data_IF_658035986211
#
_entry.id   IF_658035986211
#
_cell.length_a   1.000
_cell.length_b   1.000
_cell.length_c   1.000
_cell.angle_alpha   90.00
_cell.angle_beta   90.00
_cell.angle_gamma   90.00
#
_symmetry.space_group_name_H-M   'P 1'
#
loop_
_entity.id
_entity.type
_entity.pdbx_description
1 polymer ?
#
# COMPACT_ATOMS: atom_id res chain seq x y z
N UNK A 1 2.00 9.55 -2.21
CA UNK A 1 1.62 10.84 -1.14
C UNK A 1 2.68 9.80 0.34
N UNK A 2 3.71 10.63 0.27
CA UNK A 2 3.70 10.51 2.09
C UNK A 2 2.70 10.93 3.75
N UNK A 3 2.98 9.89 3.92
CA UNK A 3 2.21 10.40 5.81
C UNK A 3 3.56 9.38 6.28
N UNK A 4 3.37 10.44 7.18
CA UNK A 4 4.54 10.65 8.93
C UNK A 4 4.31 9.02 9.42
N UNK A 5 3.74 7.91 9.12
CA UNK A 5 3.44 7.04 10.18
C UNK A 5 4.28 6.07 10.03
N UNK A 6 4.63 6.40 11.51
CA UNK A 6 6.22 5.09 11.89
C UNK A 6 5.86 3.85 11.37
N UNK A 7 6.12 2.95 11.03
CA UNK A 7 6.32 1.15 10.90
C UNK A 7 7.29 0.68 11.60
N UNK A 8 8.58 1.17 12.16
CA UNK A 8 9.45 0.57 12.58
C UNK A 8 9.13 0.07 14.01
N UNK A 9 8.57 0.25 14.45
CA UNK A 9 7.64 -0.40 15.76
C UNK A 9 6.69 -1.20 16.17
N UNK A 10 6.10 -1.64 14.94
CA UNK A 10 5.40 -2.53 14.15
C UNK A 10 6.00 -3.86 13.95
N UNK A 11 4.85 -4.94 14.56
CA UNK A 11 5.73 -6.60 13.98
C UNK A 11 5.14 -7.10 12.80
N UNK A 12 6.23 -7.87 12.29
CA UNK A 12 5.52 -8.63 10.95
C UNK A 12 5.31 -10.00 11.31
N UNK A 13 3.93 -10.40 11.72
CA UNK A 13 3.96 -11.92 11.41
C UNK A 13 3.59 -12.29 10.07
N UNK A 14 4.09 -13.27 10.05
CA UNK A 14 4.46 -14.18 8.02
C UNK A 14 4.18 -13.20 7.23
N UNK A 15 4.92 -12.28 7.13
CA UNK A 15 5.81 -10.87 6.03
C UNK A 15 4.55 -10.25 6.10
N UNK A 16 3.34 -10.01 7.15
CA UNK A 16 2.38 -8.95 6.93
C UNK A 16 2.31 -8.10 8.45
N UNK A 17 2.20 -7.10 8.64
CA UNK A 17 1.96 -6.32 9.59
C UNK A 17 1.13 -6.95 10.79
N UNK A 18 0.59 -6.76 12.01
CA UNK A 18 -0.22 -6.99 12.49
C UNK A 18 -1.08 -6.52 12.66
N UNK A 19 -2.20 -6.68 12.50
CA UNK A 19 -3.70 -6.15 11.93
C UNK A 19 -4.24 -5.32 13.40
N UNK A 20 -3.53 -5.64 14.37
CA UNK A 20 -3.99 -4.86 15.58
C UNK A 20 -3.46 -3.82 15.67
N UNK A 21 -2.06 -4.12 15.90
CA UNK A 21 -1.01 -2.83 16.01
C UNK A 21 -1.06 -2.12 14.66
N UNK A 22 -1.24 -2.58 13.13
CA UNK A 22 -1.50 -1.50 12.29
C UNK A 22 -2.91 -0.31 12.70
N UNK A 23 -4.44 -1.29 13.67
CA UNK A 23 -5.09 -0.69 14.10
C UNK A 23 -5.06 0.41 15.12
N UNK A 24 -4.49 -0.01 15.99
CA UNK A 24 -3.61 0.78 17.19
C UNK A 24 -3.13 2.43 16.44
N UNK A 25 -2.34 2.22 15.23
CA UNK A 25 -1.39 3.32 14.46
C UNK A 25 -2.67 3.99 13.63
N UNK A 26 -3.50 3.69 13.33
CA UNK A 26 -4.67 4.48 12.21
C UNK A 26 -5.56 4.87 13.07
N UNK A 27 -6.60 4.22 14.13
CA UNK A 27 -7.51 5.17 14.65
C UNK A 27 -7.21 5.91 15.36
N UNK A 28 -7.85 7.15 15.17
CA UNK A 28 -7.69 8.40 16.04
C UNK A 28 -6.85 9.33 15.71
N UNK A 29 -5.92 8.89 14.13
CA UNK A 29 -4.87 9.40 13.90
C UNK A 29 -5.66 10.68 13.27
N UNK A 30 -5.87 12.02 13.55
CA UNK A 30 -6.79 12.65 12.93
C UNK A 30 -5.73 13.25 12.29
N UNK A 31 -4.70 13.49 12.17
CA UNK A 31 -3.54 13.91 10.81
C UNK A 31 -3.59 13.69 9.77
N UNK A 32 -3.55 11.80 10.15
CA UNK A 32 -3.65 10.81 8.61
C UNK A 32 -4.94 11.52 7.99
N UNK A 33 -6.40 11.08 8.72
CA UNK A 33 -7.47 11.53 8.35
C UNK A 33 -7.29 13.08 7.77
N UNK A 34 -7.19 13.59 8.13
CA UNK A 34 -6.69 15.33 7.32
C UNK A 34 -6.35 14.85 6.09
N UNK A 35 -4.90 14.31 5.97
CA UNK A 35 -4.49 13.95 4.91
C UNK A 35 -4.59 13.25 3.92
N UNK A 36 -5.74 12.19 4.03
CA UNK A 36 -6.39 11.62 3.27
C UNK A 36 -7.55 12.43 2.67
N UNK A 37 -8.27 13.13 3.24
CA UNK A 37 -9.18 13.74 3.16
C UNK A 37 -8.86 15.08 2.25
N UNK A 38 -7.80 15.92 2.33
CA UNK A 38 -6.87 16.69 1.74
C UNK A 38 -6.60 16.54 0.42
N UNK A 39 -6.02 14.78 -0.02
CA UNK A 39 -5.95 14.28 -0.90
C UNK A 39 -7.37 14.06 -2.01
N UNK A 40 -8.07 13.79 -1.07
CA UNK A 40 -9.43 13.60 -1.67
C UNK A 40 -9.84 14.52 -2.27
N UNK A 41 -9.44 15.90 -1.86
CA UNK A 41 -10.93 17.19 -2.30
C UNK A 41 -9.91 17.61 -2.86
N UNK A 42 -8.42 17.13 -3.21
CA UNK A 42 -7.23 17.94 -4.26
C UNK A 42 -7.97 17.51 -5.86
N UNK A 43 -8.39 15.84 -5.75
CA UNK A 43 -8.94 15.24 -7.18
C UNK A 43 -10.52 15.06 -7.42
N UNK A 44 -11.16 15.68 -6.25
CA UNK A 44 -12.25 15.42 -6.22
C UNK A 44 -12.96 14.57 -7.13
N UNK A 45 -12.97 13.14 -6.71
CA UNK A 45 -13.51 11.70 -7.27
C UNK A 45 -14.88 11.51 -7.03
N UNK A 46 -15.80 11.43 -7.59
CA UNK A 46 -17.25 10.93 -8.02
C UNK A 46 -16.96 9.78 -7.43
N UNK A 47 -16.77 8.72 -7.59
CA UNK A 47 -16.72 7.16 -7.04
C UNK A 47 -15.08 6.71 -6.42
N UNK A 48 -15.32 6.72 -4.88
CA UNK A 48 -14.08 6.13 -4.89
C UNK A 48 -13.88 4.88 -4.17
N UNK A 49 -12.70 4.04 -4.16
CA UNK A 49 -12.77 3.06 -2.90
C UNK A 49 -11.91 3.26 -2.29
N UNK A 50 -11.42 2.88 -0.88
CA UNK A 50 -10.53 3.16 -0.41
C UNK A 50 -10.66 1.58 0.51
N UNK A 51 -8.80 1.12 0.39
CA UNK A 51 -8.47 -0.34 0.94
C UNK A 51 -8.21 0.15 2.47
N UNK A 52 -9.02 -0.63 3.49
CA UNK A 52 -8.12 -0.13 4.80
C UNK A 52 -8.29 -1.28 5.59
N UNK A 53 -7.22 -1.29 6.49
CA UNK A 53 -6.49 -2.72 7.03
C UNK A 53 -7.09 -3.61 7.95
N UNK A 54 -8.61 -3.00 8.70
CA UNK A 54 -9.08 -3.66 9.21
C UNK A 54 -10.89 -2.93 9.41
N UNK A 55 -11.74 -3.33 9.85
CA UNK A 55 -13.09 -3.15 9.84
C UNK A 55 -13.26 -1.75 10.55
N UNK A 56 -12.47 -1.63 11.35
CA UNK A 56 -12.70 -0.66 12.89
C UNK A 56 -12.54 0.73 11.86
N UNK A 57 -10.81 0.43 11.18
CA UNK A 57 -10.58 1.17 10.31
C UNK A 57 -11.45 1.86 9.62
N UNK A 58 -11.91 0.98 8.54
CA UNK A 58 -12.95 1.16 7.37
C UNK A 58 -14.24 1.92 8.30
N UNK A 59 -14.32 1.47 9.09
CA UNK A 59 -15.93 2.50 10.06
C UNK A 59 -15.27 3.73 10.31
N UNK A 60 -14.16 3.95 10.93
CA UNK A 60 -14.04 5.33 11.42
C UNK A 60 -13.37 6.55 10.06
N UNK A 61 -13.05 5.85 8.88
CA UNK A 61 -12.91 6.51 7.71
C UNK A 61 -13.88 6.99 6.99
N UNK A 62 -15.16 6.04 7.12
CA UNK A 62 -16.81 6.26 6.35
C UNK A 62 -17.10 7.31 7.35
N UNK A 63 -17.07 7.24 8.94
CA UNK A 63 -17.43 7.85 9.31
C UNK A 63 -16.71 9.59 9.76
N UNK A 64 -15.47 9.73 9.48
CA UNK A 64 -14.34 10.68 9.77
C UNK A 64 -14.73 11.44 8.12
N UNK A 65 -15.07 11.18 6.80
CA UNK A 65 -15.62 11.57 5.48
C UNK A 65 -17.23 12.40 5.48
N UNK A 66 -18.30 11.11 6.27
CA UNK A 66 -19.77 11.79 6.47
C UNK A 66 -19.33 12.80 7.65
N UNK A 67 -18.50 13.32 8.46
CA UNK A 67 -18.50 14.18 9.39
C UNK A 67 -18.05 15.61 8.46
N UNK A 68 -17.03 15.24 7.59
CA UNK A 68 -16.83 16.29 6.69
C UNK A 68 -18.05 16.65 5.79
N UNK A 69 -18.78 15.88 4.84
CA UNK A 69 -19.86 16.42 4.06
C UNK A 69 -19.49 14.94 2.75
N UNK A 70 -18.59 14.06 3.10
CA UNK A 70 -18.41 12.98 1.92
C UNK A 70 -19.56 11.89 2.32
N UNK A 71 -20.28 11.72 1.81
CA UNK A 71 -21.75 10.61 2.01
C UNK A 71 -20.49 9.28 2.01
N UNK A 72 -20.28 8.57 3.03
CA UNK A 72 -19.30 7.37 2.58
C UNK A 72 -19.65 6.12 3.40
N UNK A 73 -19.51 4.75 3.27
CA UNK A 73 -19.92 3.75 4.08
C UNK A 73 -18.45 2.63 4.01
N UNK A 74 -18.35 1.97 4.97
CA UNK A 74 -17.74 0.96 5.24
C UNK A 74 -18.28 -0.36 5.17
N UNK A 75 -17.88 -0.82 4.22
CA UNK A 75 -17.82 -2.33 4.19
C UNK A 75 -17.22 -3.61 4.04
N UNK A 76 -17.51 -4.51 4.46
CA UNK A 76 -16.73 -5.58 5.33
C UNK A 76 -17.58 -6.97 5.34
N UNK A 77 -17.21 -8.05 5.40
CA UNK A 77 -17.96 -9.19 6.12
C UNK A 77 -18.27 -9.13 7.35
N UNK A 78 -19.87 -9.61 7.26
CA UNK A 78 -20.63 -9.21 8.42
C UNK A 78 -20.58 -7.82 8.99
N UNK A 79 -21.22 -6.97 8.14
CA UNK A 79 -21.07 -5.46 8.27
C UNK A 79 -22.57 -5.32 9.36
N UNK A 80 -22.12 -4.41 10.41
CA UNK A 80 -22.88 -4.46 11.58
C UNK A 80 -22.91 -2.90 12.17
N UNK A 81 -21.92 -2.38 11.80
CA UNK A 81 -21.40 -1.15 12.64
C UNK A 81 -22.06 0.01 11.92
N UNK A 82 -22.08 1.25 12.55
CA UNK A 82 -23.41 2.46 12.54
C UNK A 82 -22.84 3.02 10.74
N UNK A 83 -21.78 2.98 10.37
CA UNK A 83 -21.19 3.83 9.36
C UNK A 83 -21.27 2.53 7.93
N UNK A 84 -21.63 1.37 8.58
CA UNK A 84 -21.48 0.05 7.34
C UNK A 84 -22.66 -0.13 6.68
N UNK A 85 -22.27 -0.72 5.68
CA UNK A 85 -23.46 -1.10 4.38
C UNK A 85 -23.05 -2.45 3.85
N UNK A 86 -24.50 -3.22 3.63
CA UNK A 86 -23.96 -4.27 3.13
C UNK A 86 -23.08 -3.78 1.43
N UNK A 87 -22.68 -4.91 0.77
CA UNK A 87 -21.65 -4.75 -0.41
C UNK A 87 -22.40 -4.56 -1.39
N UNK A 88 -23.37 -5.17 -1.84
CA UNK A 88 -24.35 -5.22 -3.18
C UNK A 88 -25.23 -3.77 -2.80
N UNK A 89 -25.71 -3.46 -1.76
CA UNK A 89 -26.08 -2.57 -1.88
C UNK A 89 -25.16 -1.00 -1.54
N UNK A 90 -24.43 -0.99 -1.41
CA UNK A 90 -23.26 0.05 -1.45
C UNK A 90 -22.61 0.32 -2.68
N UNK A 91 -22.26 -0.42 -3.35
CA UNK A 91 -22.00 -0.35 -5.10
C UNK A 91 -23.43 0.03 -5.60
N UNK A 92 -24.98 0.04 -5.33
CA UNK A 92 -25.84 0.59 -5.88
C UNK A 92 -25.82 1.78 -6.00
N UNK A 93 -25.37 2.17 -4.00
CA UNK A 93 -25.69 3.68 -3.49
C UNK A 93 -24.51 4.60 -4.76
N UNK A 94 -23.59 3.68 -4.39
CA UNK A 94 -22.01 4.27 -5.23
C UNK A 94 -22.54 4.50 -6.45
N UNK A 95 -23.24 4.32 -7.76
CA UNK A 95 -23.35 3.62 -8.87
C UNK A 95 -24.23 4.93 -9.17
N UNK A 96 -25.28 5.40 -8.22
CA UNK A 96 -26.50 5.97 -7.89
C UNK A 96 -25.78 7.57 -7.78
N UNK A 97 -24.49 7.72 -6.64
CA UNK A 97 -23.97 8.72 -6.52
C UNK A 97 -24.60 9.45 -5.41
N UNK A 98 -25.71 8.34 -4.70
CA UNK A 98 -25.76 8.32 -3.06
C UNK A 98 -24.53 8.90 -2.18
N UNK A 99 -24.00 7.68 -2.28
CA UNK A 99 -22.26 7.81 -1.57
C UNK A 99 -21.43 8.20 -2.44
N UNK A 100 -20.53 8.53 -2.22
CA UNK A 100 -19.17 9.28 -3.13
C UNK A 100 -18.07 8.09 -2.83
N UNK A 101 -18.07 7.37 -1.41
CA UNK A 101 -16.84 6.96 -1.28
C UNK A 101 -17.01 5.26 -0.42
N UNK A 102 -16.99 3.90 -0.80
CA UNK A 102 -16.70 2.99 -0.67
C UNK A 102 -15.34 2.77 0.47
N UNK A 103 -15.18 2.81 1.45
CA UNK A 103 -13.98 2.19 2.53
C UNK A 103 -14.06 0.90 2.99
N UNK A 104 -13.06 -0.21 2.49
CA UNK A 104 -13.45 -1.62 2.20
C UNK A 104 -12.26 -2.37 2.96
N UNK A 105 -12.63 -3.55 3.57
CA UNK A 105 -11.84 -4.48 3.64
C UNK A 105 -12.17 -5.91 3.32
N UNK A 106 -11.09 -6.15 2.20
CA UNK A 106 -10.72 -7.48 1.76
C UNK A 106 -12.08 -8.18 0.86
N UNK A 107 -12.98 -7.18 1.25
CA UNK A 107 -14.65 -7.53 -0.23
C UNK A 107 -14.50 -7.24 -1.05
N UNK A 108 -13.37 -5.95 -1.70
CA UNK A 108 -13.27 -5.52 -3.06
C UNK A 108 -12.17 -6.43 -3.95
N UNK A 109 -11.26 -7.44 -3.34
CA UNK A 109 -10.66 -8.15 -3.93
C UNK A 109 -10.95 -9.37 -5.09
N UNK A 110 -11.92 -9.77 -4.73
CA UNK A 110 -13.07 -10.45 -5.92
C UNK A 110 -13.97 -10.93 -6.37
N UNK A 111 -14.38 -10.86 -7.62
CA UNK A 111 -15.59 -10.64 -7.74
C UNK A 111 -16.42 -9.92 -7.98
N UNK A 112 -16.01 -8.01 -7.88
CA UNK A 112 -16.84 -7.33 -8.12
C UNK A 112 -16.36 -6.56 -9.39
N UNK A 113 -17.44 -6.36 -9.93
CA UNK A 113 -17.33 -5.29 -11.26
C UNK A 113 -17.79 -3.74 -10.55
N UNK A 114 -17.23 -2.77 -10.66
CA UNK A 114 -17.76 -1.51 -10.41
C UNK A 114 -16.67 -0.32 -11.65
N UNK A 115 -16.89 -0.67 -12.68
CA UNK A 115 -16.34 -0.02 -13.52
C UNK A 115 -16.50 1.78 -13.97
N UNK A 116 -17.55 2.19 -13.13
CA UNK A 116 -17.35 3.70 -12.96
C UNK A 116 -16.88 3.83 -11.96
N UNK A 117 -15.34 3.78 -10.89
CA UNK A 117 -14.49 4.14 -10.23
C UNK A 117 -14.03 4.70 -10.58
N UNK A 118 -13.19 5.77 -10.49
CA UNK A 118 -12.89 6.62 -10.81
C UNK A 118 -11.27 6.93 -9.96
N UNK A 119 -11.58 6.89 -8.77
CA UNK A 119 -10.67 6.38 -7.72
C UNK A 119 -10.18 5.74 -6.99
N UNK A 120 -8.86 5.17 -6.61
CA UNK A 120 -8.61 3.80 -5.43
C UNK A 120 -7.55 4.78 -4.67
N UNK A 121 -7.87 4.53 -3.24
CA UNK A 121 -7.08 4.85 -2.27
C UNK A 121 -6.32 3.73 -1.53
N UNK A 122 -5.26 3.51 -1.57
CA UNK A 122 -4.77 2.46 -0.51
C UNK A 122 -4.29 3.27 0.68
N UNK A 123 -4.91 3.02 2.01
CA UNK A 123 -4.98 3.25 3.32
C UNK A 123 -4.09 2.58 4.30
N UNK A 124 -3.78 1.31 3.83
CA UNK A 124 -2.93 -0.08 4.31
C UNK A 124 -1.74 -0.12 3.72
N UNK A 125 -0.32 -0.94 4.11
CA UNK A 125 0.94 -0.95 3.29
C UNK A 125 -0.11 -2.30 2.57
N UNK A 126 0.51 -2.02 1.61
CA UNK A 126 0.07 -3.14 0.53
C UNK A 126 1.80 -3.96 0.27
N UNK A 127 1.63 -5.29 0.84
CA UNK A 127 2.80 -6.35 0.97
C UNK A 127 2.19 -6.91 -0.66
N UNK A 128 1.09 -7.07 -0.82
CA UNK A 128 1.09 -8.48 -2.07
C UNK A 128 1.00 -7.70 -3.01
N UNK A 129 2.09 -7.95 -4.33
CA UNK A 129 1.84 -7.30 -5.86
C UNK A 129 1.03 -8.20 -6.00
N UNK A 130 0.20 -9.24 -5.65
CA UNK A 130 -1.38 -9.62 -6.46
C UNK A 130 -2.56 -8.91 -5.96
N UNK A 131 -2.48 -8.77 -4.74
CA UNK A 131 -3.53 -7.71 -4.16
C UNK A 131 -3.60 -6.53 -4.61
N UNK A 132 -2.16 -5.94 -4.89
CA UNK A 132 -2.24 -4.36 -5.33
C UNK A 132 -2.95 -4.13 -6.19
N UNK A 133 -2.45 -5.70 -7.78
CA UNK A 133 -2.78 -5.52 -8.97
C UNK A 133 -4.50 -5.67 -9.14
N UNK A 134 -4.75 -6.65 -8.82
CA UNK A 134 -6.23 -7.26 -8.50
C UNK A 134 -7.17 -5.78 -7.90
N UNK A 135 -6.78 -5.46 -7.08
CA UNK A 135 -7.53 -4.01 -6.21
C UNK A 135 -7.37 -2.65 -7.21
N UNK A 136 -6.20 -2.60 -7.79
CA UNK A 136 -5.84 -1.69 -9.08
C UNK A 136 -6.81 -1.75 -9.72
N UNK A 137 -6.52 -3.25 -11.01
CA UNK A 137 -7.30 -3.63 -11.92
C UNK A 137 -9.09 -3.46 -12.13
N UNK A 138 -9.58 -3.30 -10.33
CA UNK A 138 -11.15 -2.66 -10.37
C UNK A 138 -10.99 -1.20 -10.96
N UNK A 139 -10.46 -0.68 -10.65
CA UNK A 139 -10.26 0.98 -11.08
C UNK A 139 -10.16 1.09 -12.57
N UNK A 140 -9.13 0.41 -13.20
CA UNK A 140 -8.69 0.59 -14.55
C UNK A 140 -9.40 -0.04 -15.74
N UNK A 141 -10.97 -0.64 -14.80
CA UNK A 141 -11.76 -0.84 -16.09
C UNK A 141 -12.84 0.61 -16.97
N UNK A 142 -12.93 0.42 -18.24
CA UNK A 142 -13.59 1.41 -18.78
C UNK A 142 -14.72 1.76 -19.26
N UNK A 143 -15.43 2.81 -18.30
CA UNK A 143 -16.95 2.99 -18.19
C UNK A 143 -16.97 4.59 -18.87
N UNK A 144 -18.25 4.91 -19.41
CA UNK A 144 -18.85 5.84 -19.83
C UNK A 144 -18.57 7.38 -19.46
N UNK A 145 -17.94 8.50 -19.82
CA UNK A 145 -17.48 9.44 -18.62
C UNK A 145 -16.05 9.00 -18.01
N UNK A 146 -15.44 7.99 -18.27
CA UNK A 146 -14.78 7.78 -17.51
C UNK A 146 -13.26 7.89 -18.21
N UNK A 147 -12.49 8.82 -17.91
CA UNK A 147 -11.26 8.95 -18.64
C UNK A 147 -9.92 8.77 -18.22
N UNK A 148 -9.67 8.59 -16.91
CA UNK A 148 -8.43 7.89 -16.05
C UNK A 148 -9.29 7.79 -15.05
N UNK A 149 -8.31 6.76 -14.25
CA UNK A 149 -8.10 6.36 -12.93
C UNK A 149 -7.59 7.05 -12.13
N UNK A 150 -7.78 7.75 -10.91
CA UNK A 150 -6.62 8.42 -9.80
C UNK A 150 -6.35 7.29 -8.60
N UNK A 151 -5.26 7.03 -8.77
CA UNK A 151 -4.66 6.25 -7.59
C UNK A 151 -4.09 7.11 -6.69
N UNK A 152 -4.38 6.75 -5.31
CA UNK A 152 -3.60 7.55 -4.39
C UNK A 152 -3.12 6.29 -3.06
N UNK A 153 -1.52 6.48 -3.34
CA UNK A 153 -0.96 5.69 -2.33
C UNK A 153 -0.38 6.21 -1.15
N UNK A 154 -1.21 6.18 0.13
CA UNK A 154 -0.18 6.42 1.11
C UNK A 154 0.58 5.71 1.65
N UNK A 155 1.78 6.24 1.67
CA UNK A 155 2.97 5.44 1.64
C UNK A 155 3.91 6.18 3.06
N UNK A 156 3.77 4.92 4.28
CA UNK A 156 4.81 5.87 5.54
C UNK A 156 6.19 4.90 4.89
N UNK A 157 6.33 5.04 6.45
CA UNK A 157 8.30 4.20 6.19
C UNK A 157 7.85 3.19 6.88
N UNK A 158 7.21 2.18 5.40
CA UNK A 158 7.28 0.76 5.68
C UNK A 158 8.19 0.05 5.53
N UNK A 159 8.87 -1.06 5.13
CA UNK A 159 10.11 -1.65 4.88
C UNK A 159 9.90 -2.05 3.55
N UNK A 160 8.54 -2.22 3.01
CA UNK A 160 8.31 -2.39 1.20
C UNK A 160 7.47 -1.34 0.34
N UNK A 161 7.79 -0.36 1.02
CA UNK A 161 7.54 1.07 0.28
C UNK A 161 7.96 1.42 -0.52
N UNK A 162 9.09 1.24 -0.95
CA UNK A 162 10.13 0.90 -2.69
C UNK A 162 9.63 0.24 -3.72
N UNK A 163 8.75 -0.80 -3.06
CA UNK A 163 8.25 -1.61 -4.50
C UNK A 163 7.42 -1.43 -4.73
N UNK A 164 6.32 0.07 -4.58
CA UNK A 164 5.19 0.26 -5.26
C UNK A 164 5.41 0.67 -6.94
N UNK A 165 6.54 1.24 -7.03
CA UNK A 165 6.52 2.10 -8.56
C UNK A 165 6.94 0.89 -9.43
N UNK A 166 7.45 -0.19 -8.86
CA UNK A 166 8.23 -1.58 -9.85
C UNK A 166 7.12 -2.62 -10.04
N UNK A 167 5.85 -2.42 -9.29
CA UNK A 167 4.70 -3.16 -9.28
C UNK A 167 4.05 -2.67 -10.61
N UNK A 168 3.99 -1.25 -10.55
CA UNK A 168 3.00 -0.41 -12.09
C UNK A 168 3.90 -0.83 -13.27
N UNK A 169 5.29 -0.73 -13.42
CA UNK A 169 5.42 -1.49 -14.64
C UNK A 169 5.92 -2.83 -14.95
N UNK A 170 5.42 -3.90 -14.01
CA UNK A 170 5.81 -5.04 -14.12
C UNK A 170 7.47 -5.65 -13.89
N UNK A 171 8.47 -4.46 -13.92
CA UNK A 171 10.00 -4.88 -13.98
C UNK A 171 9.85 -5.46 -12.37
N UNK A 172 10.90 -6.11 -12.19
CA UNK A 172 11.76 -6.80 -10.90
C UNK A 172 12.52 -5.73 -10.73
N UNK A 173 12.89 -5.97 -8.97
CA UNK A 173 14.36 -5.17 -8.86
C UNK A 173 15.66 -5.52 -8.33
N UNK A 174 15.19 -6.70 -9.26
CA UNK A 174 16.39 -7.75 -9.76
C UNK A 174 16.93 -7.31 -10.95
N UNK A 175 17.54 -6.20 -11.14
CA UNK A 175 18.24 -6.37 -12.78
C UNK A 175 19.84 -7.17 -12.04
N UNK A 176 19.89 -8.22 -12.48
CA UNK A 176 21.77 -9.30 -12.99
C UNK A 176 22.33 -8.13 -13.07
N UNK A 177 22.55 -7.03 -13.70
CA UNK A 177 23.16 -6.17 -14.13
C UNK A 177 23.82 -5.10 -12.87
N UNK A 178 25.05 -4.73 -12.97
CA UNK A 178 25.44 -3.55 -11.43
C UNK A 178 25.13 -2.19 -12.01
N UNK A 179 23.76 -2.10 -12.31
CA UNK A 179 23.06 -0.58 -12.06
C UNK A 179 21.99 -0.90 -11.98
N UNK A 180 21.90 -0.63 -10.70
CA UNK A 180 20.55 0.27 -9.65
C UNK A 180 20.13 1.46 -10.56
N UNK A 181 19.20 0.69 -11.18
CA UNK A 181 18.02 1.66 -11.36
C UNK A 181 17.14 2.42 -10.12
N UNK A 182 17.36 3.62 -10.49
CA UNK A 182 17.19 4.95 -9.39
C UNK A 182 15.42 4.53 -9.47
N UNK A 183 14.68 4.71 -8.11
CA UNK A 183 13.15 4.61 -8.63
C UNK A 183 12.67 6.05 -9.31
N UNK A 184 13.68 7.13 -9.71
CA UNK A 184 13.27 8.24 -10.42
C UNK A 184 13.74 7.81 -11.78
N UNK A 185 13.96 6.85 -12.23
CA UNK A 185 14.50 6.61 -13.75
C UNK A 185 13.64 5.45 -14.09
N UNK A 186 12.32 5.37 -13.23
CA UNK A 186 11.49 4.33 -14.18
C UNK A 186 10.62 4.58 -15.02
N UNK A 187 10.89 4.09 -16.08
CA UNK A 187 9.50 3.94 -17.25
C UNK A 187 8.08 3.75 -16.94
N UNK A 188 7.18 4.75 -16.73
CA UNK A 188 6.25 4.19 -17.07
C UNK A 188 5.21 3.87 -18.41
N UNK A 189 4.19 3.34 -18.42
CA UNK A 189 3.62 3.06 -19.53
C UNK A 189 3.09 4.24 -20.12
N UNK A 190 2.98 4.56 -21.46
CA UNK A 190 1.78 5.34 -21.99
C UNK A 190 0.77 5.86 -21.60
N UNK A 191 0.31 6.89 -21.28
CA UNK A 191 -0.89 7.52 -20.45
C UNK A 191 -0.79 7.58 -18.91
N UNK A 192 0.09 7.20 -18.11
CA UNK A 192 0.37 6.98 -16.81
C UNK A 192 1.03 7.89 -16.41
N UNK A 193 0.69 8.98 -15.47
CA UNK A 193 1.42 9.62 -14.80
C UNK A 193 1.60 9.64 -13.32
N UNK A 194 2.93 9.24 -12.92
CA UNK A 194 3.25 8.89 -11.56
C UNK A 194 4.16 9.88 -10.81
N UNK A 195 3.31 10.71 -9.65
CA UNK A 195 3.92 11.78 -9.14
C UNK A 195 4.41 11.15 -7.34
N UNK A 196 5.75 11.19 -6.98
CA UNK A 196 5.71 11.33 -5.45
C UNK A 196 5.64 12.69 -4.88
N UNK A 197 5.65 12.67 -3.66
CA UNK A 197 5.81 13.60 -2.59
C UNK A 197 7.56 13.53 -2.48
N UNK A 198 7.97 14.95 -2.44
CA UNK A 198 9.33 14.79 -2.08
C UNK A 198 10.13 14.37 -0.95
N UNK A 199 9.59 14.13 0.45
CA UNK A 199 10.14 13.35 1.58
C UNK A 199 10.03 11.70 1.06
N UNK A 200 8.74 11.49 0.51
CA UNK A 200 9.17 10.12 -0.21
C UNK A 200 10.38 9.59 -1.24
N UNK A 201 10.86 10.57 -2.11
CA UNK A 201 12.28 10.52 -2.42
C UNK A 201 13.59 10.11 -1.62
N UNK A 202 13.52 10.98 -0.40
CA UNK A 202 14.49 11.19 0.31
C UNK A 202 14.07 9.72 1.13
N UNK A 203 13.01 9.58 1.68
CA UNK A 203 12.61 8.09 2.42
C UNK A 203 13.48 6.62 1.79
N UNK A 204 12.96 6.62 -0.27
CA UNK A 204 13.39 5.57 -0.81
C UNK A 204 14.78 5.83 -1.10
N UNK A 205 15.68 6.84 -1.29
CA UNK A 205 16.99 6.77 -1.12
C UNK A 205 17.61 6.48 0.17
N UNK A 206 17.10 6.71 1.14
CA UNK A 206 17.48 6.07 2.28
C UNK A 206 17.33 4.45 2.56
N UNK A 207 16.71 3.85 1.90
CA UNK A 207 16.34 2.67 2.28
C UNK A 207 16.72 2.01 1.12
N UNK A 208 17.21 2.65 0.28
CA UNK A 208 18.35 1.92 -1.05
C UNK A 208 19.62 1.92 -0.12
N UNK A 209 20.00 2.87 0.51
CA UNK A 209 21.34 3.00 1.17
C UNK A 209 21.44 1.92 2.47
N UNK A 210 20.49 2.09 3.13
CA UNK A 210 20.38 0.87 4.43
C UNK A 210 20.43 -0.68 3.49
N UNK A 211 19.94 -1.11 2.57
CA UNK A 211 20.03 -2.04 1.77
C UNK A 211 21.57 -2.61 1.64
N UNK A 212 22.20 -1.67 0.57
CA UNK A 212 23.17 -1.68 0.43
C UNK A 212 24.38 -1.94 1.66
N UNK A 213 23.81 -1.01 2.57
CA UNK A 213 24.58 -1.71 3.77
C UNK A 213 24.37 -3.08 4.36
N UNK A 214 23.39 -3.89 4.76
CA UNK A 214 22.98 -5.05 4.59
C UNK A 214 23.29 -5.76 4.06
N UNK A 215 23.42 -5.55 2.47
CA UNK A 215 24.34 -6.95 1.34
C UNK A 215 25.57 -6.82 1.92
N UNK A 216 26.59 -5.47 2.40
CA UNK A 216 27.98 -5.85 2.66
C UNK A 216 27.65 -6.40 3.74
N UNK A 217 27.04 -6.07 4.85
CA UNK A 217 27.08 -6.96 6.02
C UNK A 217 26.79 -8.19 6.26
N UNK A 218 26.04 -8.46 4.91
CA UNK A 218 25.78 -10.47 5.01
C UNK A 218 26.91 -10.89 3.80
N UNK A 219 27.63 -10.23 3.26
CA UNK A 219 28.64 -10.56 3.03
C UNK A 219 29.92 -10.82 3.50
N UNK A 220 29.85 -9.61 4.49
CA UNK A 220 30.75 -9.57 5.18
C UNK A 220 30.67 -11.29 6.40
N UNK A 221 29.83 -11.28 6.45
CA UNK A 221 29.46 -12.26 7.63
C UNK A 221 29.71 -13.52 6.97
N UNK A 222 29.30 -13.90 5.76
CA UNK A 222 29.30 -14.98 4.99
C UNK A 222 30.94 -15.22 5.13
N UNK A 223 32.07 -14.21 4.65
CA UNK A 223 33.28 -14.09 4.20
C UNK A 223 34.33 -14.72 5.67
N UNK A 224 33.08 -14.51 6.71
CA UNK A 224 33.79 -14.69 8.24
C UNK A 224 33.42 -16.19 8.68
N UNK A 225 32.43 -16.85 8.50
CA UNK A 225 32.22 -17.86 8.27
C UNK A 225 32.81 -19.08 7.54
N UNK A 226 33.19 -18.64 6.40
CA UNK A 226 33.57 -19.35 5.31
C UNK A 226 35.30 -19.36 5.71
N UNK A 227 35.76 -17.93 5.85
CA UNK A 227 37.22 -18.47 7.09
C UNK A 227 37.13 -19.46 7.93
N UNK A 228 36.17 -19.22 9.02
CA UNK A 228 36.06 -19.97 10.18
C UNK A 228 36.22 -21.16 9.88
N UNK A 229 35.43 -22.17 8.92
CA UNK A 229 35.36 -23.16 7.98
C UNK A 229 36.16 -23.91 7.50
N UNK A 230 37.66 -22.97 7.44
CA UNK A 230 38.62 -23.59 6.73
C UNK A 230 38.58 -23.35 5.45
N UNK A 231 38.11 -22.07 4.38
CA UNK A 231 37.87 -21.65 3.05
C UNK A 231 36.96 -22.05 2.48
N UNK A 232 35.86 -23.29 3.09
CA UNK A 232 35.06 -23.84 1.98
C UNK A 232 33.58 -23.21 2.16
N UNK A 233 32.92 -23.06 1.06
CA UNK A 233 31.67 -22.83 1.21
C UNK A 233 30.60 -23.04 2.39
N UNK A 234 30.07 -22.37 3.12
CA UNK A 234 29.23 -22.87 4.07
C UNK A 234 27.72 -23.51 3.66
N UNK A 235 27.51 -24.16 3.86
CA UNK A 235 26.15 -25.12 4.13
C UNK A 235 24.98 -24.24 4.36
N UNK A 236 23.79 -24.05 4.03
CA UNK A 236 22.62 -23.30 4.00
C UNK A 236 22.58 -23.46 5.84
N UNK A 237 22.69 -24.60 6.60
CA UNK A 237 22.35 -24.86 7.78
C UNK A 237 23.48 -23.84 8.65
N UNK A 238 24.67 -24.08 8.29
CA UNK A 238 26.07 -23.57 8.67
C UNK A 238 25.61 -21.75 8.65
N UNK A 239 25.28 -20.85 8.01
CA UNK A 239 24.95 -20.15 7.66
C UNK A 239 23.75 -19.78 9.07
N UNK A 240 23.02 -20.68 8.91
CA UNK A 240 21.66 -19.95 10.06
C UNK A 240 22.72 -20.22 11.40
N UNK A 241 23.48 -21.25 12.02
CA UNK A 241 24.19 -22.02 13.00
C UNK A 241 24.95 -20.76 13.42
N UNK A 242 25.95 -19.96 12.41
CA UNK A 242 26.76 -19.02 12.53
C UNK A 242 26.42 -17.79 12.18
N UNK A 243 25.46 -17.37 11.77
CA UNK A 243 25.10 -16.28 11.81
C UNK A 243 24.77 -15.02 13.08
N UNK A 244 25.42 -14.30 13.34
CA UNK A 244 24.71 -13.21 14.64
C UNK A 244 23.20 -13.15 14.16
N UNK A 245 22.22 -13.23 14.85
CA UNK A 245 21.08 -12.96 14.58
C UNK A 245 20.90 -11.24 14.81
#
# INVERSE_FOLDING_TARGET
IYDETDYSALHLVKGRYDEKELNETYIGNVKRYDLIYKYYMKYRSKRALGFCCSRQHAEEMAKEFCKRGIESVAVYSNANGEFSEDRDKAIEQLKNQEIKVIFSVDMFNEGVDVPSVDMVMFLRPTESPVVFLQQLGRGLRTSKGKEYLIVLDFIGNYEKAGRTPFLLTGQSNTSNNNTRRHILDIEYPDGCIVDFDMPLIDLFEEMEKNRASTKELIEKEFYRIYDLLGSRVPTRLELFTYMDS
#
